data_IF_200528710017
#
_entry.id   IF_200528710017
#
_cell.length_a   1.000
_cell.length_b   1.000
_cell.length_c   1.000
_cell.angle_alpha   90.00
_cell.angle_beta   90.00
_cell.angle_gamma   90.00
#
_symmetry.space_group_name_H-M   'P 1'
#
loop_
_entity.id
_entity.type
_entity.pdbx_description
1 polymer ?
#
# COMPACT_ATOMS: atom_id res chain seq x y z
N UNK A 1 -3.32 19.63 4.74
CA UNK A 1 -4.91 19.49 4.35
C UNK A 1 -6.12 18.55 4.65
N UNK A 2 -7.24 18.49 4.79
CA UNK A 2 -8.14 17.47 5.12
C UNK A 2 -8.40 17.63 3.53
N UNK A 3 -9.13 16.24 3.39
CA UNK A 3 -9.76 15.70 2.30
C UNK A 3 -11.76 15.62 2.71
N UNK A 4 -12.00 17.04 1.93
CA UNK A 4 -13.70 17.23 2.21
C UNK A 4 -14.57 16.60 0.97
N UNK A 5 -14.20 16.00 0.32
CA UNK A 5 -14.36 15.19 -1.02
C UNK A 5 -13.76 14.47 -1.66
N UNK A 6 -14.57 13.07 -1.58
CA UNK A 6 -14.00 12.05 -2.69
C UNK A 6 -14.98 11.53 -3.29
N UNK A 7 -14.65 11.78 -4.61
CA UNK A 7 -16.12 11.15 -5.58
C UNK A 7 -15.68 9.78 -6.31
N UNK A 8 -15.83 8.50 -6.21
CA UNK A 8 -15.71 7.51 -7.16
C UNK A 8 -17.26 6.80 -6.33
N UNK A 9 -17.23 5.59 -7.57
CA UNK A 9 -18.32 4.36 -7.68
C UNK A 9 -18.25 3.52 -6.81
N UNK A 10 -17.45 3.62 -5.91
CA UNK A 10 -17.13 2.63 -4.36
C UNK A 10 -17.39 2.64 -2.91
N UNK A 11 -17.91 1.86 -2.62
CA UNK A 11 -18.89 2.13 -0.97
C UNK A 11 -17.92 1.70 0.17
N UNK A 12 -16.95 0.96 0.13
CA UNK A 12 -16.01 0.63 1.10
C UNK A 12 -15.43 1.28 1.80
N UNK A 13 -14.69 1.33 2.97
CA UNK A 13 -14.02 2.40 3.60
C UNK A 13 -12.43 1.73 3.73
N UNK A 14 -12.06 1.04 2.40
CA UNK A 14 -10.40 0.28 2.48
C UNK A 14 -9.58 1.14 1.83
N UNK A 15 -9.17 2.41 2.63
CA UNK A 15 -8.14 3.07 1.79
C UNK A 15 -7.17 3.17 2.60
N UNK A 16 -5.70 3.43 1.50
CA UNK A 16 -4.52 3.37 1.38
C UNK A 16 -3.89 4.53 1.18
N UNK A 17 -2.64 5.42 1.67
CA UNK A 17 -2.69 6.87 1.00
C UNK A 17 -0.84 6.66 1.38
N UNK A 18 -0.73 6.85 0.33
CA UNK A 18 0.87 7.30 -0.36
C UNK A 18 1.18 8.46 -0.02
N UNK A 19 2.26 9.34 0.94
CA UNK A 19 3.10 10.61 0.53
C UNK A 19 3.80 10.55 0.15
N UNK A 20 3.84 10.80 -1.33
CA UNK A 20 4.67 10.65 -2.50
C UNK A 20 5.65 11.26 -2.14
N UNK A 21 6.23 12.72 -1.42
CA UNK A 21 7.18 13.00 -1.71
C UNK A 21 8.73 12.37 -0.53
N UNK A 22 8.08 11.44 0.14
CA UNK A 22 8.97 10.57 0.76
C UNK A 22 8.25 9.18 0.82
N UNK A 23 7.34 8.71 0.17
CA UNK A 23 7.13 7.33 -0.12
C UNK A 23 6.15 6.84 1.27
N UNK A 24 5.91 7.49 2.37
CA UNK A 24 5.38 7.23 3.52
C UNK A 24 3.74 6.82 3.20
N UNK A 25 3.82 5.70 4.07
CA UNK A 25 2.79 4.99 3.58
C UNK A 25 1.58 4.56 4.77
N UNK A 26 0.85 4.86 4.45
CA UNK A 26 -0.72 4.29 5.53
C UNK A 26 -1.11 3.12 4.97
N UNK A 27 -1.09 1.94 5.68
CA UNK A 27 -2.39 0.85 5.29
C UNK A 27 -3.41 1.13 5.57
N UNK A 28 -4.08 1.66 6.35
CA UNK A 28 -5.78 1.32 7.06
C UNK A 28 -5.73 3.06 7.37
N UNK A 29 -6.69 3.38 6.63
CA UNK A 29 -7.00 5.13 7.45
C UNK A 29 -8.43 4.34 7.40
N UNK A 30 -9.47 4.86 8.79
CA UNK A 30 -10.69 4.50 9.11
C UNK A 30 -11.51 5.87 8.19
N UNK A 31 -10.93 6.68 8.51
CA UNK A 31 -11.75 7.72 8.25
C UNK A 31 -11.20 8.80 7.20
N UNK A 32 -11.13 9.28 6.09
CA UNK A 32 -10.09 9.78 5.26
C UNK A 32 -10.83 11.17 5.90
N UNK A 33 -11.52 11.68 6.39
CA UNK A 33 -11.62 13.80 7.08
C UNK A 33 -10.51 13.59 8.09
N UNK A 34 -10.45 12.40 8.61
CA UNK A 34 -9.15 12.76 10.30
C UNK A 34 -7.71 12.66 9.84
N UNK A 35 -7.43 12.34 8.17
CA UNK A 35 -5.92 12.41 7.94
C UNK A 35 -5.70 13.66 7.77
N UNK A 36 -3.97 13.77 7.59
CA UNK A 36 -3.68 14.96 7.37
C UNK A 36 -3.19 14.51 5.66
N UNK A 37 -3.73 15.30 4.61
CA UNK A 37 -2.89 14.81 3.19
C UNK A 37 -2.26 16.43 2.95
N UNK A 38 -1.38 15.94 1.98
CA UNK A 38 -0.87 17.29 0.97
C UNK A 38 -1.11 17.21 -0.17
N UNK A 39 -0.79 18.04 -1.25
CA UNK A 39 -1.07 18.05 -2.27
C UNK A 39 -0.46 17.51 -3.05
N UNK A 40 -0.93 17.01 -4.12
CA UNK A 40 -0.28 15.72 -5.07
C UNK A 40 0.03 14.43 -4.23
N UNK A 41 -0.25 14.05 -2.96
CA UNK A 41 -0.08 12.98 -2.42
C UNK A 41 -1.41 12.14 -3.20
N UNK A 42 -1.33 10.93 -2.86
CA UNK A 42 -2.19 9.31 -3.44
C UNK A 42 -2.90 9.06 -2.37
N UNK A 43 -4.37 8.63 -2.64
CA UNK A 43 -5.59 7.65 -2.06
C UNK A 43 -5.35 6.94 -2.56
N UNK A 44 -5.37 5.17 -1.98
CA UNK A 44 -6.08 4.46 -3.06
C UNK A 44 -7.13 4.02 -2.34
N UNK A 45 -8.36 3.78 -2.56
CA UNK A 45 -9.76 3.36 -2.51
C UNK A 45 -9.20 1.59 -2.94
N UNK A 46 -9.60 0.75 -2.10
CA UNK A 46 -10.32 -0.86 -2.59
C UNK A 46 -11.45 -1.13 -2.30
N UNK A 47 -12.31 -2.21 -3.13
CA UNK A 47 -13.51 -2.79 -3.31
C UNK A 47 -13.87 -4.10 -3.66
N UNK A 48 -13.66 -5.11 -2.65
CA UNK A 48 -13.84 -6.32 -3.74
C UNK A 48 -15.76 -7.00 -3.32
N UNK A 49 -16.04 -6.71 -4.48
CA UNK A 49 -18.11 -6.99 -5.06
C UNK A 49 -18.21 -7.79 -4.64
N UNK A 50 -19.15 -8.26 -3.66
CA UNK A 50 -19.23 -10.01 -4.19
C UNK A 50 -19.56 -10.66 -5.69
N UNK A 51 -19.20 -11.99 -5.38
CA UNK A 51 -18.37 -12.71 -6.53
C UNK A 51 -17.30 -12.52 -7.21
N UNK A 52 -16.78 -10.82 -6.97
CA UNK A 52 -15.34 -10.62 -7.79
C UNK A 52 -14.26 -11.73 -7.15
N UNK A 53 -13.19 -11.77 -7.66
CA UNK A 53 -11.87 -12.74 -7.18
C UNK A 53 -10.46 -11.51 -6.93
N UNK A 54 -11.09 -10.35 -7.14
CA UNK A 54 -9.98 -9.38 -7.14
C UNK A 54 -10.71 -7.96 -6.68
N UNK A 55 -10.13 -7.17 -6.42
CA UNK A 55 -10.67 -5.61 -5.75
C UNK A 55 -10.18 -4.83 -6.88
N UNK A 56 -11.81 -4.30 -7.10
CA UNK A 56 -11.70 -2.94 -8.13
C UNK A 56 -10.85 -1.54 -6.95
N UNK A 57 -9.65 -1.05 -7.91
CA UNK A 57 -8.93 -0.38 -7.05
C UNK A 57 -9.65 1.35 -8.06
N UNK A 58 -8.97 2.21 -7.23
CA UNK A 58 -9.40 3.88 -7.58
C UNK A 58 -8.00 4.27 -6.74
N UNK A 59 -7.34 5.14 -7.92
CA UNK A 59 -6.60 6.24 -7.19
C UNK A 59 -6.90 7.23 -7.39
N UNK A 60 -6.78 8.16 -6.34
CA UNK A 60 -7.13 9.63 -6.35
C UNK A 60 -6.00 10.17 -5.69
N UNK A 61 -5.77 11.20 -6.19
CA UNK A 61 -4.79 12.31 -6.51
C UNK A 61 -5.62 13.72 -6.08
N UNK A 62 -4.25 14.00 -4.90
CA UNK A 62 -4.71 15.00 -3.78
C UNK A 62 -4.20 16.50 -4.61
N UNK A 63 -5.72 17.27 -4.80
CA UNK A 63 -5.36 18.80 -5.27
C UNK A 63 -6.12 19.83 -4.32
N UNK A 64 -5.69 20.16 -3.44
CA UNK A 64 -6.32 21.30 -2.59
C UNK A 64 -7.27 20.78 -1.40
N UNK A 65 -8.04 20.75 -1.69
CA UNK A 65 -9.47 20.12 -0.69
C UNK A 65 -10.10 19.05 -1.11
N UNK A 66 -9.86 18.93 -2.23
CA UNK A 66 -10.43 17.71 -3.07
C UNK A 66 -9.86 16.47 -3.82
N UNK A 67 -10.18 15.30 -4.42
CA UNK A 67 -9.46 14.19 -4.93
C UNK A 67 -9.78 14.40 -6.40
N UNK A 68 -9.67 13.65 -7.27
CA UNK A 68 -9.27 13.41 -8.61
C UNK A 68 -9.31 12.17 -8.64
N UNK A 69 -9.52 11.13 -9.91
CA UNK A 69 -9.27 9.70 -10.05
C UNK A 69 -8.75 9.51 -10.91
N UNK A 70 -7.23 9.05 -11.06
CA UNK A 70 -6.20 8.98 -12.46
C UNK A 70 -5.92 7.64 -11.85
N UNK A 71 -5.54 7.89 -13.14
CA UNK A 71 -5.35 6.25 -13.64
C UNK A 71 -3.55 5.62 -13.10
N UNK A 72 -3.58 4.43 -12.70
CA UNK A 72 -2.51 3.67 -12.29
C UNK A 72 -1.56 4.20 -13.26
N UNK A 73 -0.88 4.56 -14.78
CA UNK A 73 -0.42 4.70 -15.14
C UNK A 73 0.47 6.26 -14.67
N UNK A 74 -0.12 6.83 -14.23
CA UNK A 74 -0.23 8.17 -14.01
C UNK A 74 0.76 7.88 -12.71
N UNK A 75 -0.39 7.18 -11.53
CA UNK A 75 0.55 6.97 -10.40
C UNK A 75 2.22 6.48 -10.16
N UNK A 76 2.26 5.93 -11.34
CA UNK A 76 3.61 5.37 -11.52
C UNK A 76 4.37 6.41 -12.16
N UNK A 77 4.08 7.10 -13.12
CA UNK A 77 4.91 8.45 -13.53
C UNK A 77 4.90 9.56 -12.24
N UNK A 78 4.18 9.85 -12.13
CA UNK A 78 4.18 10.31 -10.62
C UNK A 78 5.28 9.96 -9.58
N UNK A 79 5.18 9.11 -9.24
CA UNK A 79 6.35 7.87 -8.18
C UNK A 79 7.50 7.65 -9.06
N UNK A 80 7.66 7.84 -9.74
CA UNK A 80 8.60 8.08 -10.66
C UNK A 80 9.99 8.75 -10.54
N UNK A 81 9.13 10.08 -10.84
CA UNK A 81 9.45 11.68 -10.69
C UNK A 81 10.06 11.74 -9.44
N UNK A 82 9.32 11.52 -8.47
CA UNK A 82 9.45 11.72 -6.93
C UNK A 82 10.41 11.00 -6.40
N UNK A 83 10.77 9.57 -6.97
CA UNK A 83 11.75 8.54 -6.29
C UNK A 83 13.05 9.46 -6.62
N UNK A 84 13.65 9.75 -8.18
CA UNK A 84 14.47 10.36 -8.39
C UNK A 84 14.67 11.30 -7.66
N UNK A 85 14.00 12.57 -7.07
CA UNK A 85 14.01 13.51 -6.40
C UNK A 85 14.35 12.86 -5.11
N UNK A 86 13.92 12.19 -4.46
CA UNK A 86 13.87 11.46 -3.09
C UNK A 86 15.71 10.91 -2.82
N UNK A 87 15.77 10.14 -3.93
CA UNK A 87 17.23 9.62 -4.22
C UNK A 87 18.22 10.82 -4.08
N UNK A 88 18.36 11.69 -4.99
CA UNK A 88 19.34 13.04 -4.93
C UNK A 88 19.26 13.85 -3.96
N UNK A 89 18.34 13.55 -2.92
CA UNK A 89 18.28 14.83 -1.79
C UNK A 89 18.67 14.14 -0.69
N UNK A 90 18.51 12.70 -0.68
CA UNK A 90 18.65 11.68 0.49
C UNK A 90 19.77 10.52 0.52
N UNK A 91 19.82 10.77 -0.76
CA UNK A 91 20.78 9.60 -0.89
C UNK A 91 20.70 7.93 -0.62
N UNK A 92 19.22 7.68 -0.25
CA UNK A 92 18.98 6.61 -0.32
C UNK A 92 17.96 5.99 -0.68
N UNK A 93 17.65 4.87 -0.74
CA UNK A 93 16.36 4.16 -1.38
C UNK A 93 15.07 4.62 -0.22
N UNK A 94 13.93 5.21 -0.91
CA UNK A 94 12.46 5.17 -0.06
C UNK A 94 12.16 4.09 0.81
N UNK A 95 11.46 4.16 1.75
CA UNK A 95 10.64 2.95 2.15
C UNK A 95 9.86 2.44 1.20
N UNK A 96 10.10 0.78 1.42
CA UNK A 96 9.51 -0.08 0.56
C UNK A 96 9.53 -0.28 -1.32
N UNK A 97 10.98 0.67 -0.91
CA UNK A 97 11.29 0.55 -2.79
C UNK A 97 12.56 -0.27 -2.91
N UNK A 98 12.44 -1.75 -3.68
CA UNK A 98 13.71 -2.30 -3.91
C UNK A 98 14.19 -1.82 -5.48
N UNK A 99 15.56 -2.10 -5.96
CA UNK A 99 16.08 -2.13 -7.04
C UNK A 99 15.32 -3.44 -7.77
N UNK A 100 14.29 -3.66 -8.84
CA UNK A 100 14.47 -4.88 -9.19
C UNK A 100 15.06 -5.20 -10.74
N UNK A 101 15.29 -4.86 -11.40
CA UNK A 101 15.92 -4.62 -12.54
C UNK A 101 16.76 -3.55 -13.34
N UNK A 102 18.13 -3.67 -13.46
CA UNK A 102 19.16 -2.94 -14.52
C UNK A 102 19.05 -3.26 -16.00
N UNK A 103 18.65 -2.30 -16.69
CA UNK A 103 18.50 -2.91 -18.90
C UNK A 103 19.89 -2.74 -18.70
N UNK A 104 20.59 -2.73 -19.93
CA UNK A 104 21.35 -2.88 -20.67
C UNK A 104 21.24 -1.66 -21.26
N UNK A 105 20.73 -1.14 -21.84
CA UNK A 105 19.98 0.34 -21.82
C UNK A 105 20.22 1.71 -21.34
N UNK A 106 20.89 0.79 -19.70
CA UNK A 106 20.66 2.21 -18.78
C UNK A 106 19.40 2.29 -17.97
N UNK A 107 18.21 1.58 -18.52
CA UNK A 107 17.03 2.28 -17.65
C UNK A 107 16.99 1.30 -16.33
N UNK A 108 15.99 1.54 -15.44
CA UNK A 108 16.12 0.88 -14.27
C UNK A 108 14.83 0.59 -13.93
N UNK A 109 14.32 -0.15 -13.44
CA UNK A 109 12.92 -0.70 -12.80
C UNK A 109 12.70 -0.60 -11.40
N UNK A 110 12.78 -0.11 -10.63
CA UNK A 110 12.55 0.21 -8.80
C UNK A 110 11.02 -0.70 -8.73
N UNK A 111 11.11 -1.29 -7.81
CA UNK A 111 9.70 -2.08 -7.20
C UNK A 111 9.43 -1.13 -6.21
N UNK A 112 8.28 -0.29 -5.87
CA UNK A 112 7.65 0.20 -4.99
C UNK A 112 6.55 -0.75 -3.91
N UNK A 113 6.82 -1.69 -2.93
CA UNK A 113 5.95 -2.62 -2.61
C UNK A 113 5.93 -2.19 -1.14
N UNK A 114 4.89 -1.71 -0.70
CA UNK A 114 4.78 -1.35 0.90
C UNK A 114 4.21 -2.00 1.80
N UNK A 115 2.99 -2.45 1.01
CA UNK A 115 2.33 -3.87 1.29
C UNK A 115 2.05 -4.94 -0.11
N UNK A 116 1.40 -5.91 0.36
CA UNK A 116 1.92 -7.31 -0.93
C UNK A 116 0.70 -6.94 -1.90
N UNK A 117 -0.63 -6.42 -1.92
CA UNK A 117 -1.28 -5.78 -2.56
C UNK A 117 -1.30 -4.45 -3.03
N UNK A 118 0.00 -3.96 -2.60
CA UNK A 118 -0.09 -2.63 -3.14
C UNK A 118 1.33 -2.86 -3.57
N UNK A 119 1.60 -2.47 -4.56
CA UNK A 119 3.15 -2.82 -5.41
C UNK A 119 3.14 -1.53 -7.21
N UNK A 120 3.65 -1.02 -7.32
CA UNK A 120 4.14 -0.79 -8.20
C UNK A 120 5.46 -0.73 -8.85
N UNK A 121 5.59 -0.90 -10.03
CA UNK A 121 6.99 -1.02 -11.09
C UNK A 121 7.20 -0.14 -11.60
N UNK A 122 7.90 1.42 -10.89
CA UNK A 122 8.52 2.10 -11.25
C UNK A 122 10.02 2.24 -12.51
N UNK A 123 9.84 3.21 -13.58
CA UNK A 123 10.59 2.48 -14.27
C UNK A 123 11.53 4.12 -14.92
N UNK A 124 13.07 4.20 -14.51
CA UNK A 124 13.12 5.14 -14.81
C UNK A 124 14.75 5.43 -16.32
N UNK A 125 14.40 6.33 -16.99
CA UNK A 125 14.84 6.58 -18.27
C UNK A 125 15.87 7.56 -17.16
N UNK A 126 17.23 7.07 -17.57
CA UNK A 126 18.48 7.77 -16.56
C UNK A 126 18.46 9.41 -17.20
N UNK A 127 18.11 9.44 -18.44
CA UNK A 127 18.76 10.71 -19.71
C UNK A 127 17.62 11.95 -19.61
N UNK A 128 16.16 11.14 -18.89
CA UNK A 128 15.21 12.38 -18.51
C UNK A 128 15.89 12.79 -17.45
N UNK A 129 16.43 12.32 -16.14
CA UNK A 129 16.58 13.47 -14.81
C UNK A 129 18.24 13.75 -14.88
N UNK A 130 18.97 14.31 -15.98
CA UNK A 130 20.88 14.21 -15.60
C UNK A 130 21.05 12.92 -15.45
N UNK A 131 21.11 11.85 -14.86
CA UNK A 131 21.73 10.54 -14.52
C UNK A 131 22.26 10.41 -15.45
N UNK A 132 24.19 10.63 -14.95
CA UNK A 132 25.09 9.73 -16.29
C UNK A 132 25.17 8.20 -16.06
N UNK A 133 25.04 7.93 -15.22
CA UNK A 133 25.62 6.27 -14.81
C UNK A 133 24.46 5.52 -14.05
N UNK A 134 23.42 4.63 -14.59
CA UNK A 134 22.23 4.48 -13.58
C UNK A 134 22.99 3.34 -12.11
N UNK A 135 23.71 2.88 -13.08
CA UNK A 135 24.18 1.70 -11.51
C UNK A 135 25.02 2.26 -10.87
N UNK A 136 25.78 3.42 -11.25
CA UNK A 136 26.28 4.39 -9.71
C UNK A 136 25.66 4.97 -8.81
N UNK A 137 24.27 5.60 -9.43
CA UNK A 137 23.19 6.43 -8.95
C UNK A 137 22.78 5.69 -8.18
N UNK A 138 22.15 4.62 -7.94
CA UNK A 138 21.49 3.27 -7.19
C UNK A 138 22.61 2.54 -5.91
N UNK A 139 23.80 2.34 -7.26
CA UNK A 139 24.65 1.33 -5.62
C UNK A 139 24.87 1.57 -4.39
N UNK A 140 24.83 0.84 -3.49
CA UNK A 140 25.03 0.83 -2.02
C UNK A 140 23.57 1.36 -1.37
N UNK A 141 23.14 1.66 -2.10
CA UNK A 141 21.88 2.69 -1.50
C UNK A 141 21.06 1.86 -0.32
N UNK A 142 20.76 2.23 0.60
CA UNK A 142 19.95 1.73 1.42
C UNK A 142 19.10 2.13 1.71
N UNK A 143 17.89 1.22 2.28
CA UNK A 143 16.56 1.32 2.19
C UNK A 143 16.29 2.69 3.32
N UNK A 144 15.63 3.50 3.29
CA UNK A 144 14.42 4.24 4.47
C UNK A 144 13.62 3.53 5.29
N UNK A 145 13.86 3.75 6.53
CA UNK A 145 12.08 3.31 6.94
C UNK A 145 11.10 3.87 6.77
N UNK A 146 9.64 3.80 6.85
CA UNK A 146 8.22 4.51 6.86
C UNK A 146 8.11 5.98 7.41
N UNK A 147 8.37 6.64 6.52
CA UNK A 147 8.59 8.03 7.60
C UNK A 147 7.09 8.49 8.00
N UNK A 148 6.02 7.89 7.82
CA UNK A 148 5.06 8.06 8.56
C UNK A 148 4.67 7.01 10.16
N UNK A 149 4.98 7.26 10.59
CA UNK A 149 4.74 6.82 11.96
C UNK A 149 2.83 6.66 12.39
N UNK A 150 2.32 5.35 12.70
CA UNK A 150 0.72 4.98 12.74
C UNK A 150 0.34 6.23 13.50
N UNK A 151 -0.69 7.19 12.77
CA UNK A 151 -1.43 8.25 13.59
C UNK A 151 -1.98 7.26 14.33
N UNK A 152 -1.86 7.20 16.01
CA UNK A 152 -2.13 7.06 17.17
C UNK A 152 -2.00 4.99 17.10
N UNK A 153 -0.88 4.52 18.22
CA UNK A 153 -1.07 3.33 18.60
C UNK A 153 -2.65 2.88 18.90
N UNK A 154 -3.55 3.69 19.63
CA UNK A 154 -4.98 3.42 20.03
C UNK A 154 -6.09 3.06 18.77
N UNK A 155 -5.88 3.58 17.20
CA UNK A 155 -6.49 3.91 16.36
C UNK A 155 -6.14 2.19 15.66
N UNK A 156 -4.77 1.66 15.97
CA UNK A 156 -4.43 0.56 15.51
C UNK A 156 -5.02 -0.67 16.27
N UNK A 157 -5.76 0.01 17.41
CA UNK A 157 -6.52 -0.96 18.46
C UNK A 157 -8.16 -1.43 18.09
N UNK A 158 -8.96 -0.26 17.14
CA UNK A 158 -9.74 -0.37 17.24
C UNK A 158 -10.42 -1.56 15.72
N UNK A 159 -9.42 -1.18 14.84
CA UNK A 159 -9.18 -2.18 13.69
C UNK A 159 -8.88 -3.47 13.87
N UNK A 160 -7.61 -3.34 14.92
CA UNK A 160 -6.86 -4.92 15.56
C UNK A 160 -7.89 -5.37 16.28
N UNK A 161 -9.27 -4.87 16.72
CA UNK A 161 -9.74 -5.79 17.33
C UNK A 161 -10.98 -6.91 16.88
N UNK A 162 -10.75 -6.39 15.63
CA UNK A 162 -11.04 -7.21 14.22
C UNK A 162 -10.30 -8.10 13.43
N UNK A 163 -9.23 -7.79 13.78
CA UNK A 163 -8.20 -8.63 13.14
C UNK A 163 -7.11 -9.18 13.21
N UNK A 164 -6.70 -10.41 13.28
CA UNK A 164 -5.96 -11.51 14.09
C UNK A 164 -4.83 -11.50 12.66
N UNK A 165 -3.49 -12.05 13.49
CA UNK A 165 -2.57 -12.43 12.46
C UNK A 165 -2.55 -13.84 13.31
N UNK A 166 -2.62 -15.29 12.49
CA UNK A 166 -2.44 -16.26 12.66
C UNK A 166 -1.40 -16.74 12.33
N UNK A 167 -0.30 -17.59 12.70
CA UNK A 167 0.58 -18.33 11.92
C UNK A 167 -0.05 -19.11 11.82
N UNK A 168 0.80 -19.84 9.98
CA UNK A 168 0.27 -21.28 9.50
C UNK A 168 1.03 -22.42 10.59
N UNK A 169 0.17 -23.25 10.71
CA UNK A 169 0.35 -25.01 11.58
C UNK A 169 1.37 -25.62 10.95
N UNK A 170 1.88 -25.28 9.91
CA UNK A 170 2.59 -26.33 9.05
C UNK A 170 3.99 -25.27 8.88
N UNK A 171 3.87 -24.29 8.98
CA UNK A 171 5.13 -23.07 7.97
C UNK A 171 4.97 -22.31 8.96
N UNK A 172 6.14 -21.60 10.25
CA UNK A 172 5.66 -20.53 11.04
C UNK A 172 6.40 -19.48 10.29
N UNK A 173 7.03 -19.64 9.17
CA UNK A 173 7.47 -17.93 8.85
C UNK A 173 6.12 -17.49 7.72
N UNK A 174 5.27 -18.43 7.64
CA UNK A 174 3.87 -17.80 6.92
C UNK A 174 2.44 -17.50 7.92
N UNK A 175 1.78 -16.10 8.00
CA UNK A 175 1.57 -15.57 8.80
C UNK A 175 0.09 -15.53 7.65
N UNK A 176 -1.39 -15.65 8.73
CA UNK A 176 -2.36 -15.61 7.40
C UNK A 176 -3.30 -14.53 8.54
N UNK A 177 -3.90 -13.41 7.93
CA UNK A 177 -4.82 -12.60 8.45
C UNK A 177 -6.34 -13.07 8.54
N UNK A 178 -6.77 -13.01 9.29
CA UNK A 178 -8.46 -12.79 9.85
C UNK A 178 -8.86 -11.91 9.90
N UNK A 179 -9.52 -11.80 9.69
CA UNK A 179 -10.87 -10.22 9.31
C UNK A 179 -12.36 -10.69 9.96
N UNK A 180 -12.91 -10.28 11.34
CA UNK A 180 -14.07 -9.93 11.01
C UNK A 180 -14.67 -9.20 10.61
N UNK A 181 -15.87 -9.14 9.42
CA UNK A 181 -16.72 -7.86 9.07
C UNK A 181 -17.83 -7.15 10.26
N UNK A 182 -18.24 -6.47 9.35
CA UNK A 182 -19.63 -5.84 10.00
C UNK A 182 -20.80 -6.66 10.44
N UNK A 183 -20.81 -7.48 9.53
CA UNK A 183 -22.19 -8.81 9.39
C UNK A 183 -21.91 -9.53 10.14
N UNK A 184 -20.64 -9.50 10.91
CA UNK A 184 -20.43 -10.41 11.75
C UNK A 184 -19.84 -12.07 11.40
N UNK A 185 -19.95 -12.03 9.71
CA UNK A 185 -18.94 -12.65 9.10
C UNK A 185 -17.86 -12.71 9.41
N UNK A 186 -16.91 -14.11 8.77
CA UNK A 186 -14.92 -13.48 9.04
C UNK A 186 -14.66 -14.14 8.06
N UNK A 187 -13.59 -13.80 7.27
CA UNK A 187 -12.90 -13.66 6.20
C UNK A 187 -11.27 -13.89 6.47
N UNK A 188 -10.47 -15.11 6.24
CA UNK A 188 -9.38 -15.00 6.26
C UNK A 188 -8.08 -15.43 4.62
N UNK A 189 -7.26 -14.89 4.81
CA UNK A 189 -5.80 -15.35 3.44
C UNK A 189 -5.40 -16.00 3.24
N UNK A 190 -5.40 -17.15 4.15
CA UNK A 190 -5.12 -18.60 3.78
C UNK A 190 -5.76 -19.28 2.44
N UNK A 191 -4.85 -19.70 1.67
CA UNK A 191 -5.39 -20.74 0.83
C UNK A 191 -7.06 -21.65 0.92
N UNK A 192 -7.08 -22.10 2.45
CA UNK A 192 -8.12 -23.36 2.23
C UNK A 192 -9.64 -22.10 2.49
N UNK A 193 -9.14 -20.61 3.28
CA UNK A 193 -10.78 -20.13 2.94
C UNK A 193 -10.82 -19.21 1.38
N UNK A 194 -9.58 -18.54 0.98
CA UNK A 194 -9.85 -18.00 -0.30
C UNK A 194 -10.19 -19.10 -1.36
N UNK A 195 -9.57 -19.72 -1.74
CA UNK A 195 -9.79 -21.13 -2.83
C UNK A 195 -11.10 -22.28 -1.88
N UNK A 196 -11.23 -22.55 -1.26
CA UNK A 196 -12.42 -23.30 -0.95
C UNK A 196 -13.68 -22.72 -0.83
N UNK A 197 -13.38 -21.45 0.24
CA UNK A 197 -14.59 -20.71 0.64
C UNK A 197 -15.24 -21.08 2.20
N UNK A 198 -14.21 -21.72 2.58
CA UNK A 198 -14.93 -22.83 3.54
C UNK A 198 -14.54 -22.15 5.41
N UNK A 199 -15.08 -22.31 6.28
CA UNK A 199 -14.51 -21.69 7.42
C UNK A 199 -12.64 -22.80 7.48
N UNK A 200 -11.57 -21.71 7.52
CA UNK A 200 -10.37 -22.71 8.03
C UNK A 200 -10.06 -23.17 9.90
N UNK A 201 -8.69 -23.68 9.68
CA UNK A 201 -8.24 -23.42 11.27
C UNK A 201 -7.93 -22.18 12.11
N UNK A 202 -7.40 -20.86 11.17
CA UNK A 202 -7.28 -19.92 11.47
C UNK A 202 -8.57 -19.09 12.13
N UNK A 203 -9.75 -19.27 11.56
CA UNK A 203 -11.14 -18.38 12.04
C UNK A 203 -11.22 -18.87 12.94
N UNK A 204 -11.25 -20.36 12.77
CA UNK A 204 -11.86 -21.00 13.95
C UNK A 204 -11.16 -20.86 15.47
N UNK A 205 -9.74 -21.08 15.60
CA UNK A 205 -8.95 -20.22 16.15
C UNK A 205 -9.05 -19.03 17.27
N UNK A 206 -9.17 -18.06 15.93
CA UNK A 206 -9.90 -16.69 16.39
C UNK A 206 -11.23 -16.77 17.39
N UNK A 207 -12.22 -17.35 16.62
CA UNK A 207 -13.40 -17.72 17.04
C UNK A 207 -13.63 -18.32 18.77
N UNK A 208 -12.69 -19.15 18.85
CA UNK A 208 -12.42 -19.59 20.15
C UNK A 208 -11.43 -18.77 21.18
N UNK A 209 -10.78 -17.69 20.75
CA UNK A 209 -10.31 -16.65 21.11
C UNK A 209 -11.22 -15.81 21.94
N UNK A 210 -12.34 -15.18 21.24
CA UNK A 210 -13.24 -14.85 21.44
C UNK A 210 -14.41 -15.05 22.23
N UNK A 211 -14.39 -16.24 22.78
CA UNK A 211 -15.13 -16.83 23.90
C UNK A 211 -14.62 -16.68 25.22
#
# INVERSE_FOLDING_TARGET
>A
MKVTQCLDDLEQNLWHYIRVNDFGFLEIIQNIDEINVNKDDILIHKQIKEGDLFPIIRYHLIKRDRTFVIEKAYVKALLSDKLVEFVKKNQKLPYACGIKNIFSDGRIQIDYTPIQDVSFSLKIIPEDYDIKNSQTFFEGLKSSTNPITSLNPQQHIQYSKNRWSVPSSSDKSKIYTVTKRSDGSFSCTCPQHIYRRAECKHIQQVKRSLL
#
